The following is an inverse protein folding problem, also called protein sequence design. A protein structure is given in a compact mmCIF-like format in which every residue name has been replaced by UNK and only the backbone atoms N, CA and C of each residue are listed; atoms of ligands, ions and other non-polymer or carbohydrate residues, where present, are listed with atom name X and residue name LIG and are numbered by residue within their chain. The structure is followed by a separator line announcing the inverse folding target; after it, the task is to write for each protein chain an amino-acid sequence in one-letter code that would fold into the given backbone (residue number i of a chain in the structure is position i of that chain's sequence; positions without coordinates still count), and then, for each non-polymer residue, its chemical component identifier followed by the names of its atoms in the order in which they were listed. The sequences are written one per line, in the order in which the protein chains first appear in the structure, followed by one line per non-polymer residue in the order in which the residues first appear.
data_IF_125144332969
#
_entry.id   IF_125144332969
#
_cell.length_a   1.000
_cell.length_b   1.000
_cell.length_c   1.000
_cell.angle_alpha   90.00
_cell.angle_beta   90.00
_cell.angle_gamma   90.00
#
_symmetry.space_group_name_H-M   'P 1'
#
loop_
_entity.id
_entity.type
_entity.pdbx_description
1 polymer ?
#
# COMPACT_ATOMS: atom_id res chain seq x y z
N UNK A 1 14.81 -19.66 -17.95
CA UNK A 1 14.06 -20.28 -17.27
C UNK A 1 13.31 -20.10 -16.13
N UNK A 2 11.74 -20.21 -15.87
CA UNK A 2 10.87 -20.16 -14.84
C UNK A 2 11.65 -20.77 -13.57
N UNK A 3 11.77 -20.14 -12.94
CA UNK A 3 12.24 -20.78 -11.29
C UNK A 3 10.76 -21.58 -10.90
N UNK A 4 11.32 -22.69 -10.12
CA UNK A 4 10.87 -23.88 -9.45
C UNK A 4 9.89 -23.12 -8.19
N UNK A 5 9.02 -21.82 -8.12
CA UNK A 5 8.29 -21.27 -6.97
C UNK A 5 7.14 -21.78 -7.04
N UNK A 6 6.12 -22.36 -6.42
CA UNK A 6 4.92 -22.19 -6.47
C UNK A 6 4.63 -21.08 -7.04
N UNK A 7 4.25 -19.88 -6.15
CA UNK A 7 3.90 -18.36 -6.32
C UNK A 7 4.13 -17.98 -7.36
N UNK A 8 5.45 -18.32 -8.29
CA UNK A 8 5.62 -17.64 -9.82
C UNK A 8 4.52 -18.39 -10.79
N UNK A 9 4.57 -20.13 -10.18
CA UNK A 9 3.56 -20.86 -11.23
C UNK A 9 2.12 -20.57 -11.13
N UNK A 10 1.57 -19.59 -9.95
CA UNK A 10 -0.01 -19.10 -9.35
C UNK A 10 -0.08 -18.12 -9.86
N UNK A 11 0.99 -17.13 -10.00
CA UNK A 11 0.46 -15.95 -10.97
C UNK A 11 0.98 -16.26 -12.07
N UNK A 12 1.53 -17.01 -12.93
CA UNK A 12 1.48 -16.96 -14.48
C UNK A 12 0.32 -17.65 -14.59
N UNK A 13 -0.24 -18.75 -14.16
CA UNK A 13 -1.65 -19.20 -14.07
C UNK A 13 -2.70 -18.28 -14.42
N UNK A 14 -2.60 -17.36 -13.49
CA UNK A 14 -3.13 -16.04 -13.10
C UNK A 14 -3.79 -15.13 -14.24
N UNK A 15 -2.10 -15.30 -14.85
CA UNK A 15 -1.97 -14.38 -16.10
C UNK A 15 -2.38 -15.01 -17.50
N UNK A 16 -2.33 -15.94 -17.38
CA UNK A 16 -2.79 -16.99 -18.35
C UNK A 16 -4.31 -17.33 -18.86
N UNK A 17 -4.70 -17.56 -17.44
CA UNK A 17 -6.61 -17.01 -17.59
C UNK A 17 -6.88 -15.84 -17.93
N UNK A 18 -6.32 -14.70 -17.43
CA UNK A 18 -6.78 -13.81 -17.82
C UNK A 18 -6.51 -12.91 -19.28
N UNK A 19 -4.97 -14.19 -20.01
CA UNK A 19 -5.40 -13.47 -20.40
C UNK A 19 -5.85 -14.34 -22.29
N UNK A 20 -6.63 -15.08 -21.52
CA UNK A 20 -7.89 -15.88 -22.44
C UNK A 20 -9.47 -15.34 -21.52
N UNK A 21 -8.97 -14.68 -21.10
CA UNK A 21 -10.64 -14.22 -20.66
C UNK A 21 -10.39 -12.32 -20.03
N UNK A 22 -9.48 -11.52 -20.85
CA UNK A 22 -9.35 -10.29 -20.51
C UNK A 22 -10.99 -9.15 -20.82
N UNK A 23 -10.87 -8.93 -19.73
CA UNK A 23 -9.82 -8.20 -17.89
C UNK A 23 -9.97 -9.10 -17.04
N UNK A 24 -10.99 -10.19 -16.93
CA UNK A 24 -11.29 -10.98 -16.02
C UNK A 24 -10.34 -11.81 -15.03
N UNK A 25 -10.53 -11.43 -13.97
CA UNK A 25 -9.61 -11.96 -12.57
C UNK A 25 -10.67 -13.18 -12.08
N UNK A 26 -9.95 -14.17 -12.20
CA UNK A 26 -10.07 -15.49 -10.94
C UNK A 26 -10.06 -15.03 -9.49
N UNK A 27 -11.39 -15.06 -8.95
CA UNK A 27 -11.04 -14.90 -7.67
C UNK A 27 -11.02 -16.06 -6.92
N UNK A 28 -11.56 -16.95 -7.37
CA UNK A 28 -11.42 -18.48 -6.66
C UNK A 28 -11.13 -19.37 -7.94
N UNK A 29 -9.88 -20.23 -6.88
CA UNK A 29 -9.16 -21.10 -7.99
C UNK A 29 -10.15 -22.57 -7.35
N UNK A 30 -10.48 -23.11 -8.30
CA UNK A 30 -11.32 -24.62 -7.48
C UNK A 30 -10.11 -25.94 -7.73
N UNK A 31 -8.49 -25.29 -8.52
CA UNK A 31 -7.61 -26.77 -8.22
C UNK A 31 -6.64 -26.35 -7.24
N UNK A 32 -6.81 -25.21 -6.76
CA UNK A 32 -5.80 -24.78 -5.48
C UNK A 32 -6.65 -25.58 -4.36
N UNK A 33 -5.91 -26.44 -2.78
CA UNK A 33 -6.63 -27.20 -1.86
C UNK A 33 -8.01 -27.52 -2.60
N UNK A 34 -7.44 -28.26 -3.63
CA UNK A 34 -8.60 -29.37 -4.04
C UNK A 34 -9.19 -30.55 -2.80
N UNK A 35 -10.66 -31.04 -2.78
CA UNK A 35 -11.75 -30.85 -3.83
C UNK A 35 -12.27 -28.97 -3.52
N UNK A 36 -12.21 -28.73 -2.52
CA UNK A 36 -12.86 -27.57 -2.01
C UNK A 36 -12.48 -25.97 -2.52
N UNK A 37 -11.45 -25.94 -3.23
CA UNK A 37 -10.92 -24.58 -4.19
C UNK A 37 -10.20 -23.98 -2.92
N UNK A 38 -9.80 -22.72 -2.66
CA UNK A 38 -9.74 -21.46 -2.69
C UNK A 38 -10.36 -20.30 -3.28
N UNK A 39 -10.12 -19.34 -2.81
CA UNK A 39 -10.36 -17.99 -2.65
C UNK A 39 -8.46 -17.03 -2.40
N UNK A 40 -8.15 -16.40 -3.93
CA UNK A 40 -7.29 -15.62 -4.14
C UNK A 40 -7.09 -14.96 -3.21
N UNK A 41 -6.43 -14.67 -2.35
CA UNK A 41 -5.60 -13.48 -1.19
C UNK A 41 -5.07 -12.23 -2.19
N UNK A 42 -4.43 -12.48 -3.25
CA UNK A 42 -3.90 -11.20 -3.83
C UNK A 42 -4.80 -10.58 -5.16
N UNK A 43 -3.97 -9.19 -5.27
CA UNK A 43 -5.02 -8.33 -6.30
C UNK A 43 -4.37 -8.77 -7.78
N UNK A 44 -5.42 -8.10 -8.52
CA UNK A 44 -5.90 -8.31 -10.35
C UNK A 44 -4.70 -7.55 -10.47
N UNK A 45 -4.75 -6.21 -10.22
CA UNK A 45 -3.02 -5.51 -10.82
C UNK A 45 -1.88 -6.11 -11.63
N UNK A 46 -1.49 -6.83 -10.49
CA UNK A 46 -0.09 -7.48 -11.33
C UNK A 46 -0.45 -8.82 -12.65
N UNK A 47 -1.10 -9.39 -12.38
CA UNK A 47 -2.08 -10.37 -13.61
C UNK A 47 -2.59 -9.35 -14.82
N UNK A 48 -2.82 -8.28 -14.89
CA UNK A 48 -3.48 -7.33 -15.29
C UNK A 48 -2.37 -6.66 -16.70
N UNK A 49 -1.63 -6.65 -15.76
CA UNK A 49 -0.01 -5.58 -16.19
C UNK A 49 0.68 -6.78 -16.96
N UNK A 50 0.53 -7.60 -16.43
CA UNK A 50 1.30 -9.02 -17.27
C UNK A 50 0.47 -9.35 -18.76
N UNK A 51 -1.35 -9.71 -18.40
CA UNK A 51 -1.63 -10.02 -19.34
C UNK A 51 -2.03 -8.80 -20.32
N UNK A 52 -2.29 -7.70 -20.01
CA UNK A 52 -2.09 -6.87 -21.08
C UNK A 52 -1.01 -6.82 -21.81
N UNK A 53 0.08 -6.89 -21.42
CA UNK A 53 1.46 -6.99 -22.34
C UNK A 53 1.58 -8.15 -22.96
N UNK A 54 0.70 -9.30 -22.84
CA UNK A 54 0.79 -10.63 -23.55
C UNK A 54 -0.04 -10.09 -24.72
N UNK A 55 -1.07 -9.78 -24.86
CA UNK A 55 -2.11 -9.55 -25.49
C UNK A 55 -1.81 -8.15 -26.18
N UNK A 56 -0.99 -7.13 -26.02
CA UNK A 56 -0.33 -6.24 -26.76
C UNK A 56 0.95 -6.99 -27.74
N UNK A 57 1.58 -7.69 -27.24
CA UNK A 57 2.90 -8.49 -28.09
C UNK A 57 2.32 -9.46 -29.14
N UNK A 58 0.95 -9.88 -28.80
CA UNK A 58 0.27 -11.16 -29.41
C UNK A 58 0.72 -12.63 -28.37
N UNK A 59 1.53 -12.53 -27.57
CA UNK A 59 1.77 -13.63 -26.94
C UNK A 59 0.54 -14.10 -26.27
N UNK A 60 0.08 -14.47 -26.88
CA UNK A 60 -1.76 -15.48 -26.68
C UNK A 60 -1.56 -17.14 -25.97
N UNK A 61 -0.53 -17.10 -26.50
CA UNK A 61 0.07 -19.13 -26.46
C UNK A 61 0.76 -19.06 -25.21
N UNK A 62 1.03 -20.11 -24.98
CA UNK A 62 1.71 -20.46 -23.51
C UNK A 62 3.23 -19.90 -23.40
N UNK A 63 3.51 -20.77 -24.56
CA UNK A 63 5.03 -20.90 -24.04
C UNK A 63 5.62 -18.94 -24.40
N UNK A 64 4.53 -18.07 -25.36
CA UNK A 64 4.97 -17.08 -25.57
C UNK A 64 4.64 -15.82 -24.42
N UNK A 65 3.41 -16.01 -23.54
CA UNK A 65 3.00 -15.90 -22.63
C UNK A 65 4.10 -15.90 -21.56
N UNK A 66 4.56 -16.99 -20.98
CA UNK A 66 5.91 -17.03 -20.02
C UNK A 66 6.83 -16.15 -20.65
N UNK A 67 7.48 -16.06 -21.95
CA UNK A 67 8.62 -15.36 -22.34
C UNK A 67 8.33 -13.61 -21.84
N UNK A 68 6.83 -13.21 -22.42
CA UNK A 68 6.37 -11.89 -22.25
C UNK A 68 6.54 -11.62 -20.87
N UNK A 69 5.71 -12.11 -19.69
CA UNK A 69 5.28 -11.94 -18.71
C UNK A 69 6.68 -11.96 -18.03
N UNK A 70 7.86 -12.93 -18.05
CA UNK A 70 8.93 -13.48 -17.32
C UNK A 70 9.91 -12.04 -17.75
N UNK A 71 9.55 -11.17 -18.30
CA UNK A 71 10.42 -9.97 -18.30
C UNK A 71 9.64 -8.30 -17.35
N UNK A 72 8.37 -9.15 -16.85
CA UNK A 72 7.56 -7.66 -16.14
C UNK A 72 8.11 -7.89 -15.12
N UNK A 73 8.64 -8.05 -14.02
CA UNK A 73 9.65 -8.12 -13.16
C UNK A 73 11.03 -7.39 -13.37
N UNK A 74 11.36 -7.87 -14.29
CA UNK A 74 12.70 -7.10 -15.03
C UNK A 74 12.24 -5.47 -15.61
N UNK A 75 11.49 -5.43 -16.08
CA UNK A 75 10.56 -4.00 -16.00
C UNK A 75 10.22 -2.91 -14.72
N UNK A 76 10.04 -3.60 -13.80
CA UNK A 76 9.85 -3.15 -12.27
C UNK A 76 10.90 -2.98 -11.66
N UNK A 77 12.12 -3.64 -11.64
CA UNK A 77 13.25 -3.48 -11.24
C UNK A 77 13.91 -2.46 -11.80
N UNK A 78 13.82 -2.37 -12.78
CA UNK A 78 14.49 -1.06 -14.07
C UNK A 78 14.42 0.61 -13.74
N UNK A 79 12.72 0.34 -13.45
CA UNK A 79 11.55 1.43 -13.05
C UNK A 79 11.90 1.83 -11.29
N UNK A 80 12.73 0.50 -10.75
CA UNK A 80 12.62 1.29 -9.46
C UNK A 80 13.88 2.23 -8.88
N UNK A 81 15.06 2.16 -10.15
CA UNK A 81 15.90 2.85 -10.15
C UNK A 81 15.91 4.04 -9.45
N UNK A 82 15.45 4.85 -10.73
CA UNK A 82 14.76 6.10 -10.73
C UNK A 82 14.33 6.61 -9.83
N UNK A 83 13.20 5.84 -9.39
CA UNK A 83 12.11 6.10 -8.04
C UNK A 83 12.99 6.15 -7.10
N UNK A 84 14.30 5.38 -6.38
CA UNK A 84 14.69 5.55 -5.34
C UNK A 84 15.53 6.03 -5.30
N UNK A 85 15.99 6.72 -6.74
CA UNK A 85 17.28 8.21 -7.07
C UNK A 85 16.46 9.38 -6.65
N UNK A 86 15.15 9.59 -6.76
CA UNK A 86 14.40 10.53 -6.50
C UNK A 86 14.04 10.72 -5.00
N UNK A 87 13.63 9.60 -4.47
CA UNK A 87 13.52 9.42 -3.13
C UNK A 87 14.98 9.94 -2.08
N UNK A 88 15.70 9.07 -2.66
CA UNK A 88 16.91 9.42 -2.06
C UNK A 88 17.65 11.08 -1.79
N UNK A 89 17.46 11.47 -2.98
CA UNK A 89 17.40 12.99 -3.00
C UNK A 89 16.62 13.70 -2.64
N UNK A 90 15.38 13.54 -2.60
CA UNK A 90 14.70 14.09 -1.64
C UNK A 90 14.54 14.06 -0.04
N UNK A 91 15.53 13.15 0.34
CA UNK A 91 15.76 13.20 1.89
C UNK A 91 17.30 13.69 1.97
N UNK A 92 18.05 13.17 1.22
CA UNK A 92 19.45 14.09 1.85
C UNK A 92 19.80 14.09 0.78
N UNK A 93 20.04 15.25 -0.64
CA UNK A 93 20.40 15.62 -1.56
C UNK A 93 20.41 14.65 -3.49
N UNK A 94 21.40 15.41 -4.35
CA UNK A 94 21.42 14.78 -5.04
C UNK A 94 22.56 13.24 -5.19
N UNK A 95 23.79 13.53 -4.27
CA UNK A 95 24.31 13.19 -3.73
C UNK A 95 24.20 11.54 -3.23
N UNK A 96 22.80 11.69 -2.37
CA UNK A 96 22.18 10.25 -1.54
C UNK A 96 21.87 9.48 -2.88
N UNK A 97 20.48 10.37 -3.72
CA UNK A 97 19.88 9.65 -4.77
C UNK A 97 20.86 9.08 -5.52
N UNK A 98 22.11 9.59 -6.06
CA UNK A 98 22.89 8.57 -7.04
C UNK A 98 23.50 7.47 -6.53
N UNK A 99 23.94 7.52 -4.96
CA UNK A 99 24.23 6.26 -3.85
C UNK A 99 22.97 5.53 -3.98
N UNK A 100 21.96 5.61 -3.16
CA UNK A 100 20.51 5.16 -3.16
C UNK A 100 20.46 4.16 -4.82
N UNK A 101 20.32 4.93 -5.81
CA UNK A 101 20.04 4.00 -7.15
C UNK A 101 21.28 2.99 -7.47
N UNK A 102 22.45 3.28 -7.48
CA UNK A 102 23.32 2.33 -7.33
C UNK A 102 23.22 1.21 -6.35
N UNK A 103 23.14 1.81 -5.14
CA UNK A 103 22.78 0.55 -4.04
C UNK A 103 21.73 -0.25 -4.50
N UNK A 104 20.45 0.27 -5.21
CA UNK A 104 19.30 -0.51 -5.41
C UNK A 104 19.63 -0.96 -7.12
N UNK A 105 20.52 -0.79 -7.68
CA UNK A 105 20.92 -1.50 -8.85
C UNK A 105 21.61 -2.82 -8.38
N UNK A 106 22.15 -2.78 -7.68
CA UNK A 106 23.42 -4.03 -7.76
C UNK A 106 22.39 -5.07 -6.23
N UNK A 107 21.97 -4.15 -5.46
CA UNK A 107 21.68 -5.01 -3.96
C UNK A 107 21.41 -6.21 -4.30
N UNK A 108 22.32 -7.16 -3.85
CA UNK A 108 21.80 -8.74 -3.79
C UNK A 108 20.62 -9.24 -3.03
N UNK A 109 20.52 -10.54 -2.86
CA UNK A 109 19.17 -11.06 -2.04
C UNK A 109 17.99 -10.92 -2.51
N UNK A 110 16.58 -10.84 -1.67
CA UNK A 110 15.52 -10.80 -1.87
C UNK A 110 14.91 -9.69 -2.65
N UNK A 111 15.31 -8.68 -2.77
CA UNK A 111 15.32 -7.68 -3.81
C UNK A 111 15.58 -8.05 -5.55
N UNK A 112 16.86 -8.43 -5.50
CA UNK A 112 17.27 -9.12 -6.70
C UNK A 112 16.69 -10.12 -7.09
N UNK A 113 16.19 -11.03 -6.45
CA UNK A 113 15.47 -12.25 -6.90
C UNK A 113 14.28 -12.34 -7.27
N UNK A 114 13.32 -10.90 -6.76
CA UNK A 114 12.02 -11.10 -6.88
C UNK A 114 11.98 -9.79 -8.51
N UNK A 115 13.58 -9.80 -8.73
CA UNK A 115 12.94 -9.00 -9.73
C UNK A 115 13.71 -9.10 -10.42
N UNK A 116 14.24 -10.60 -10.69
CA UNK A 116 14.72 -11.24 -12.05
C UNK A 116 14.03 -11.92 -12.68
N UNK A 117 14.56 -11.89 -14.29
CA UNK A 117 13.45 -12.78 -15.70
C UNK A 117 13.14 -14.03 -14.98
N UNK A 118 12.02 -14.41 -15.54
CA UNK A 118 11.17 -15.83 -15.33
C UNK A 118 10.81 -15.83 -13.42
N UNK A 119 11.00 -14.61 -12.43
CA UNK A 119 10.66 -15.07 -11.21
C UNK A 119 9.05 -13.42 -11.25
N UNK A 120 8.35 -14.58 -11.89
CA UNK A 120 6.81 -13.50 -12.43
C UNK A 120 6.18 -14.15 -10.99
N UNK A 121 6.08 -12.99 -10.02
CA UNK A 121 5.90 -12.71 -8.63
C UNK A 121 5.31 -11.33 -8.42
N UNK A 122 3.82 -11.16 -7.65
CA UNK A 122 3.23 -9.49 -7.88
C UNK A 122 4.48 -9.03 -6.51
N UNK A 123 5.29 -9.17 -6.15
CA UNK A 123 5.70 -8.82 -4.64
C UNK A 123 6.75 -7.72 -5.27
N UNK A 124 7.21 -7.27 -7.04
CA UNK A 124 8.14 -6.38 -7.47
C UNK A 124 7.28 -5.32 -7.97
N UNK A 125 5.78 -5.82 -8.24
CA UNK A 125 4.49 -4.87 -8.09
C UNK A 125 4.01 -4.02 -6.84
N UNK A 126 4.39 -5.09 -5.82
CA UNK A 126 3.99 -4.51 -4.75
C UNK A 126 4.95 -3.06 -3.98
N UNK A 127 6.33 -3.53 -3.80
CA UNK A 127 7.63 -2.76 -3.93
C UNK A 127 7.13 -1.22 -4.28
N UNK A 128 7.58 -1.36 -5.64
CA UNK A 128 7.83 -0.59 -6.82
C UNK A 128 6.16 0.36 -5.96
N UNK A 129 5.49 0.32 -6.14
CA UNK A 129 4.02 1.36 -6.12
C UNK A 129 4.25 1.71 -4.90
N UNK A 130 4.33 0.94 -4.04
CA UNK A 130 4.15 1.64 -2.05
C UNK A 130 5.51 2.48 -2.30
N UNK A 131 6.76 2.75 -2.91
CA UNK A 131 7.70 3.62 -2.92
C UNK A 131 7.72 4.23 -3.84
N UNK A 132 6.67 4.39 -4.79
CA UNK A 132 6.20 5.58 -5.46
C UNK A 132 5.15 6.17 -4.78
N UNK A 133 4.14 5.59 -4.11
CA UNK A 133 3.36 6.21 -2.98
C UNK A 133 4.33 7.00 -1.71
N UNK A 134 5.57 6.19 -1.08
CA UNK A 134 6.19 6.85 -0.23
C UNK A 134 7.15 7.89 -1.06
N UNK A 135 7.48 7.94 -2.40
CA UNK A 135 8.60 9.39 -3.05
C UNK A 135 7.21 10.41 -2.87
N UNK A 136 6.13 10.74 -3.41
CA UNK A 136 5.27 11.37 -3.89
C UNK A 136 4.55 11.89 -2.61
N UNK A 137 4.15 10.96 -1.46
CA UNK A 137 3.80 11.19 -0.04
C UNK A 137 4.75 12.39 0.81
N UNK A 138 5.92 11.87 0.74
CA UNK A 138 7.33 13.08 1.01
C UNK A 138 7.12 13.89 0.44
N UNK A 139 7.22 13.89 -0.59
CA UNK A 139 7.50 15.57 -1.86
C UNK A 139 6.28 15.92 -1.64
N UNK A 140 5.02 15.37 -1.42
CA UNK A 140 4.04 16.84 -0.96
C UNK A 140 3.76 17.65 0.05
N UNK A 141 4.48 16.23 1.02
CA UNK A 141 4.60 17.18 2.68
C UNK A 141 5.80 18.46 2.75
N UNK A 142 7.22 17.91 2.01
CA UNK A 142 7.95 18.52 2.06
C UNK A 142 7.75 19.96 1.53
N UNK A 143 6.44 19.84 -0.20
CA UNK A 143 6.39 20.92 -0.92
C UNK A 143 4.85 21.69 -0.31
N UNK A 144 4.27 20.82 0.67
CA UNK A 144 3.27 22.29 2.07
C UNK A 144 4.24 23.11 3.00
N UNK A 145 5.68 22.17 3.49
CA UNK A 145 6.63 22.48 4.24
C UNK A 145 7.08 24.38 3.46
N UNK A 146 7.11 24.10 2.33
CA UNK A 146 7.85 25.61 2.08
C UNK A 146 6.34 26.36 1.51
N UNK A 147 5.80 25.89 1.38
CA UNK A 147 4.18 26.66 1.11
C UNK A 147 3.14 26.37 2.35
N UNK A 148 2.76 27.69 2.61
CA UNK A 148 1.86 27.92 3.87
C UNK A 148 0.43 28.00 2.97
N UNK A 149 0.30 26.54 3.51
CA UNK A 149 -1.33 25.76 2.58
C UNK A 149 -2.05 25.95 3.83
N UNK A 150 -3.37 26.64 3.05
CA UNK A 150 -4.32 26.99 3.89
C UNK A 150 -5.91 26.72 3.15
N UNK A 151 -6.38 25.63 4.04
CA UNK A 151 -7.61 25.43 3.23
C UNK A 151 -8.93 26.45 2.82
N UNK A 152 -8.60 27.95 3.68
CA UNK A 152 -9.62 28.97 3.58
C UNK A 152 -8.50 29.63 1.91
N UNK A 153 -7.76 29.23 1.39
CA UNK A 153 -6.89 29.65 0.21
C UNK A 153 -6.72 28.13 -0.91
N UNK A 154 -7.87 28.12 -1.49
CA UNK A 154 -7.47 27.09 -2.89
C UNK A 154 -6.12 27.54 -3.52
N UNK A 155 -5.88 28.65 -4.15
CA UNK A 155 -4.22 28.74 -4.55
C UNK A 155 -3.20 28.50 -3.55
N UNK A 156 -3.56 27.80 -1.97
CA UNK A 156 -2.07 27.54 -1.65
C UNK A 156 -1.95 26.23 -2.20
N UNK A 157 -3.20 25.15 -2.18
CA UNK A 157 -3.39 24.02 -2.76
C UNK A 157 -2.58 23.56 -3.81
N UNK A 158 -2.73 24.47 -4.55
CA UNK A 158 -1.80 23.86 -6.09
C UNK A 158 -0.74 23.13 -6.19
N UNK A 159 0.22 23.46 -4.99
CA UNK A 159 1.24 22.80 -5.21
C UNK A 159 1.70 21.34 -4.78
N UNK A 160 0.55 21.11 -4.18
CA UNK A 160 0.36 20.42 -3.18
C UNK A 160 -0.72 18.88 -4.15
N UNK A 161 -1.64 19.49 -4.50
CA UNK A 161 -2.43 18.51 -5.05
C UNK A 161 -1.92 17.47 -6.26
N UNK A 162 -1.30 17.81 -7.17
CA UNK A 162 -0.73 17.34 -8.21
C UNK A 162 0.00 15.97 -7.48
N UNK A 163 0.43 16.12 -6.48
CA UNK A 163 1.45 15.14 -5.92
C UNK A 163 0.72 14.13 -5.21
N UNK A 164 0.00 15.19 -4.52
CA UNK A 164 -1.47 13.91 -3.55
C UNK A 164 -1.57 12.91 -4.46
N UNK A 165 -2.24 13.59 -5.71
CA UNK A 165 -3.09 12.80 -6.66
C UNK A 165 -1.71 11.74 -6.83
N UNK A 166 -0.65 12.06 -7.30
CA UNK A 166 0.35 10.56 -7.65
C UNK A 166 0.09 9.48 -7.04
N UNK A 167 0.59 10.37 -5.55
CA UNK A 167 0.20 9.49 -4.60
C UNK A 167 -0.46 8.74 -3.78
N UNK A 168 -1.81 9.22 -4.17
CA UNK A 168 -3.40 8.55 -3.95
C UNK A 168 -3.23 7.26 -5.23
N UNK A 169 -3.15 7.63 -6.52
CA UNK A 169 -2.76 6.38 -7.75
C UNK A 169 -2.05 5.42 -7.01
N UNK A 170 -0.60 5.81 -6.85
CA UNK A 170 0.41 4.98 -6.37
C UNK A 170 -0.57 4.02 -5.36
N UNK A 171 -1.03 4.72 -4.20
CA UNK A 171 -1.45 3.99 -3.25
C UNK A 171 -2.87 3.13 -3.67
N UNK A 172 -3.15 3.63 -4.36
CA UNK A 172 -4.70 2.77 -4.93
C UNK A 172 -3.98 1.41 -5.55
N UNK A 173 -3.30 1.52 -6.44
CA UNK A 173 -2.60 0.72 -7.59
C UNK A 173 -1.76 -0.43 -6.51
N UNK A 174 -1.00 0.09 -5.45
CA UNK A 174 -0.17 -1.02 -4.56
C UNK A 174 -1.60 -1.86 -3.62
N UNK A 175 -2.38 -1.21 -3.15
CA UNK A 175 -4.00 -1.68 -2.73
C UNK A 175 -4.35 -3.01 -3.51
N UNK A 176 -4.21 -2.34 -5.06
CA UNK A 176 -5.14 -3.48 -6.28
C UNK A 176 -3.92 -4.56 -6.38
N UNK A 177 -2.72 -4.75 -6.17
CA UNK A 177 -1.44 -5.65 -6.02
C UNK A 177 -1.89 -6.68 -4.85
N UNK A 178 -1.74 -5.82 -3.74
CA UNK A 178 -1.99 -6.99 -2.40
C UNK A 178 -2.67 -5.90 -1.16
N UNK A 179 -3.41 -6.60 -0.37
CA UNK A 179 -4.01 -5.85 0.41
C UNK A 179 -3.17 -5.99 1.53
N UNK A 180 -2.10 -6.16 1.99
CA UNK A 180 -1.28 -5.59 2.85
C UNK A 180 -0.42 -4.79 3.10
N UNK A 181 -0.71 -3.90 1.71
CA UNK A 181 0.19 -2.62 1.53
C UNK A 181 -1.01 -1.42 2.38
N UNK A 182 -2.12 -2.18 2.89
CA UNK A 182 -2.38 -1.56 4.44
C UNK A 182 -1.65 -0.91 4.91
N UNK A 183 -0.27 -1.49 5.34
CA UNK A 183 0.88 -1.29 6.42
C UNK A 183 1.27 0.23 6.30
N UNK A 184 0.82 0.85 4.73
CA UNK A 184 1.43 2.28 5.12
C UNK A 184 0.33 3.52 4.92
N UNK A 185 -0.74 2.79 4.87
CA UNK A 185 -1.84 3.85 5.89
C UNK A 185 -1.48 3.57 7.18
N UNK A 186 -1.12 2.46 7.85
CA UNK A 186 -1.07 2.42 9.26
C UNK A 186 0.18 3.45 9.60
N UNK A 187 1.36 3.61 8.95
CA UNK A 187 2.90 4.09 9.01
C UNK A 187 2.12 6.03 8.95
N UNK A 188 1.38 5.79 7.66
CA UNK A 188 0.83 7.61 7.51
C UNK A 188 0.04 7.68 8.72
N UNK A 189 -1.54 6.90 9.28
CA UNK A 189 -1.63 7.62 10.37
C UNK A 189 -1.03 7.93 11.65
N UNK A 190 0.04 6.92 11.82
CA UNK A 190 0.65 6.79 13.19
C UNK A 190 1.71 8.68 13.07
N UNK A 191 1.91 8.48 12.05
CA UNK A 191 2.69 9.83 11.47
C UNK A 191 1.83 11.16 11.42
N UNK A 192 0.68 10.84 10.88
CA UNK A 192 -0.30 11.75 11.01
C UNK A 192 -0.64 12.12 12.51
N UNK A 193 -0.97 11.35 13.46
CA UNK A 193 -0.89 11.82 14.70
C UNK A 193 0.53 12.45 15.49
N UNK A 194 1.17 12.38 14.79
CA UNK A 194 2.22 12.51 15.55
C UNK A 194 2.51 14.68 15.24
N UNK A 195 2.75 13.92 13.85
CA UNK A 195 2.36 15.82 12.92
C UNK A 195 1.51 16.51 13.61
N UNK A 196 0.52 16.18 13.88
CA UNK A 196 -0.69 16.78 14.09
C UNK A 196 -0.16 17.56 15.83
N UNK A 197 0.33 16.59 17.01
CA UNK A 197 0.33 17.02 17.89
C UNK A 197 2.23 17.98 17.51
N UNK A 198 2.74 17.57 17.18
CA UNK A 198 4.22 18.12 17.04
C UNK A 198 3.89 20.14 16.37
N UNK A 199 2.94 19.81 15.59
CA UNK A 199 2.38 21.12 14.94
C UNK A 199 1.61 21.65 15.97
N UNK A 200 0.48 21.69 16.89
CA UNK A 200 0.17 22.00 17.71
C UNK A 200 0.83 22.63 18.77
N UNK A 201 1.92 21.85 19.23
CA UNK A 201 2.92 22.34 20.13
C UNK A 201 3.91 24.01 19.39
N UNK A 202 3.85 23.47 18.67
CA UNK A 202 4.60 24.46 17.78
C UNK A 202 4.29 25.30 16.60
N UNK A 203 2.65 25.82 16.91
CA UNK A 203 1.70 26.62 16.13
C UNK A 203 1.96 26.51 14.69
N UNK A 204 2.07 25.55 14.03
CA UNK A 204 2.05 25.25 12.55
C UNK A 204 0.51 24.78 12.08
N UNK A 205 0.33 25.44 11.14
CA UNK A 205 -0.74 24.82 10.32
C UNK A 205 -0.28 22.97 10.22
N UNK A 206 -2.00 22.56 10.06
CA UNK A 206 -1.91 21.12 9.59
C UNK A 206 -2.70 20.55 8.35
N UNK A 207 -3.26 22.02 8.01
CA UNK A 207 -4.22 21.63 6.62
C UNK A 207 -3.84 21.03 5.61
N UNK A 208 -2.53 20.60 5.36
CA UNK A 208 -1.94 19.78 4.20
C UNK A 208 -2.25 18.31 4.42
N UNK A 209 -2.22 18.29 6.02
CA UNK A 209 -2.57 16.72 6.46
C UNK A 209 -3.47 16.01 5.65
N UNK A 210 -4.51 17.16 6.06
CA UNK A 210 -6.20 16.96 5.74
C UNK A 210 -6.55 16.65 4.06
N UNK A 211 -5.96 17.36 3.16
CA UNK A 211 -5.81 17.65 1.58
C UNK A 211 -5.34 15.88 1.50
N UNK A 212 -3.55 15.71 1.81
CA UNK A 212 -2.85 15.34 1.19
C UNK A 212 -3.34 13.46 2.03
N UNK A 213 -3.71 13.61 2.91
CA UNK A 213 -4.60 12.28 3.56
C UNK A 213 -5.64 11.90 2.88
N UNK A 214 -6.63 13.15 2.60
CA UNK A 214 -7.67 12.75 2.27
C UNK A 214 -7.83 11.99 0.87
N UNK A 215 -7.36 12.82 -0.11
CA UNK A 215 -6.85 12.66 -1.38
C UNK A 215 -6.26 10.94 -1.15
N UNK A 216 -5.56 10.86 -0.96
CA UNK A 216 -4.88 8.94 -0.72
C UNK A 216 -6.17 8.51 -0.59
N UNK A 217 -6.66 8.67 0.84
CA UNK A 217 -8.15 7.83 0.91
C UNK A 217 -9.26 7.38 0.25
N UNK A 218 -9.52 8.77 -0.70
CA UNK A 218 -10.58 8.49 -1.59
C UNK A 218 -9.97 7.87 -2.78
N UNK A 219 -8.82 7.65 -3.18
CA UNK A 219 -8.12 6.60 -3.92
C UNK A 219 -8.42 5.16 -3.48
N UNK A 220 -7.78 5.17 -2.67
CA UNK A 220 -7.64 3.51 -2.20
C UNK A 220 -8.82 3.46 -1.83
N UNK A 221 -9.84 3.95 -1.41
CA UNK A 221 -11.41 3.42 -1.72
C UNK A 221 -11.94 3.26 -2.63
N UNK A 222 -11.60 4.84 -3.62
CA UNK A 222 -11.92 3.58 -4.98
C UNK A 222 -11.48 2.75 -5.72
N UNK A 223 -10.01 2.04 -5.28
CA UNK A 223 -9.33 1.12 -5.59
C UNK A 223 -10.20 -0.15 -4.88
N UNK A 224 -10.20 -0.27 -4.06
CA UNK A 224 -11.29 -1.36 -3.22
C UNK A 224 -12.55 -1.56 -3.27
N UNK A 225 -12.91 -0.43 -3.95
CA UNK A 225 -14.60 -0.27 -4.13
C UNK A 225 -14.76 -1.09 -5.58
N UNK A 226 -13.57 -0.90 -6.55
CA UNK A 226 -13.64 -1.63 -7.71
C UNK A 226 -13.01 -2.82 -8.11
N UNK A 227 -12.25 -3.30 -6.82
CA UNK A 227 -11.39 -4.49 -6.62
C UNK A 227 -12.57 -5.46 -6.13
N UNK A 228 -13.48 -4.67 -5.55
CA UNK A 228 -14.69 -5.63 -4.38
C UNK A 228 -14.35 -6.23 -2.76
N UNK A 229 -14.71 -6.87 -2.33
CA UNK A 229 -15.05 -7.10 -1.23
C UNK A 229 -14.85 -8.85 -1.96
N UNK A 230 -13.63 -9.82 -1.56
CA UNK A 230 -13.60 -11.89 -2.14
C UNK A 230 -13.50 -12.62 -0.71
N UNK A 231 -13.58 -12.05 0.73
CA UNK A 231 -13.20 -12.52 1.66
C UNK A 231 -14.69 -12.40 2.48
N UNK A 232 -14.56 -13.55 3.22
CA UNK A 232 -16.14 -13.14 4.19
C UNK A 232 -15.46 -13.11 5.38
N UNK A 233 -14.28 -13.10 5.61
CA UNK A 233 -13.25 -13.11 6.90
C UNK A 233 -12.86 -11.92 6.96
N UNK A 234 -13.32 -10.99 8.12
CA UNK A 234 -12.96 -9.55 8.96
C UNK A 234 -11.23 -9.57 8.87
N UNK A 235 -10.37 -9.77 7.99
CA UNK A 235 -8.57 -9.56 7.82
C UNK A 235 -8.21 -8.01 7.07
N UNK A 236 -7.63 -7.64 7.85
CA UNK A 236 -6.87 -6.43 6.93
C UNK A 236 -4.95 -6.95 5.66
N UNK A 237 -5.21 -8.23 5.93
CA UNK A 237 -4.25 -9.07 4.87
C UNK A 237 -5.35 -9.68 3.87
N UNK A 238 -6.43 -9.59 3.94
CA UNK A 238 -7.41 -10.03 2.10
C UNK A 238 -8.47 -8.96 2.12
N UNK A 239 -8.77 -9.18 0.72
CA UNK A 239 -9.37 -8.21 0.10
C UNK A 239 -11.10 -8.28 0.90
N UNK A 240 -10.86 -8.02 1.89
CA UNK A 240 -12.72 -8.05 2.97
C UNK A 240 -13.17 -6.41 3.24
N UNK A 241 -13.88 -5.97 4.00
CA UNK A 241 -14.54 -5.23 4.33
C UNK A 241 -13.19 -4.41 5.33
N UNK A 242 -12.33 -4.98 6.04
CA UNK A 242 -11.47 -4.42 6.65
C UNK A 242 -10.61 -3.23 6.10
N UNK A 243 -9.59 -3.59 4.99
CA UNK A 243 -9.21 -2.50 4.31
C UNK A 243 -9.47 -1.40 4.35
N UNK A 244 -10.80 -1.24 3.60
CA UNK A 244 -11.79 -0.45 3.20
C UNK A 244 -12.09 0.57 4.80
N UNK A 245 -12.43 -0.10 5.45
CA UNK A 245 -12.90 0.24 7.30
C UNK A 245 -11.53 1.10 7.64
N UNK A 246 -10.49 0.52 7.63
CA UNK A 246 -9.05 1.13 8.08
C UNK A 246 -8.59 2.36 7.22
N UNK A 247 -8.78 2.02 5.71
CA UNK A 247 -8.80 3.52 5.31
C UNK A 247 -9.78 4.79 5.69
N UNK A 248 -11.11 4.21 5.30
CA UNK A 248 -12.28 5.13 5.89
C UNK A 248 -11.59 5.75 7.38
N UNK A 249 -10.98 5.03 8.38
CA UNK A 249 -10.54 5.48 9.67
C UNK A 249 -9.34 6.70 9.38
N UNK A 250 -8.54 6.14 8.78
CA UNK A 250 -7.40 7.28 8.33
C UNK A 250 -8.25 8.55 7.59
N UNK A 251 -8.97 8.26 6.86
CA UNK A 251 -9.76 9.84 6.14
C UNK A 251 -10.30 10.22 7.36
N UNK A 252 -10.95 9.79 8.21
CA UNK A 252 -12.10 10.87 9.04
C UNK A 252 -11.65 10.77 10.58
N UNK A 253 -10.34 10.23 10.69
CA UNK A 253 -9.51 10.29 11.96
C UNK A 253 -8.65 11.89 11.79
N UNK A 254 -8.48 11.33 10.82
CA UNK A 254 -7.30 12.71 10.04
C UNK A 254 -8.29 13.97 9.81
N UNK A 255 -9.50 13.65 9.73
CA UNK A 255 -10.58 14.94 9.52
C UNK A 255 -10.78 15.36 11.06
N UNK A 256 -11.16 14.66 12.05
CA UNK A 256 -11.26 14.96 13.40
C UNK A 256 -10.07 15.41 14.48
N UNK A 257 -8.92 15.18 14.24
CA UNK A 257 -7.52 15.79 14.15
C UNK A 257 -7.80 17.13 13.61
N UNK A 258 -8.38 17.40 12.70
CA UNK A 258 -8.21 18.85 11.83
C UNK A 258 -9.22 19.61 12.64
N UNK A 259 -10.40 19.17 13.12
CA UNK A 259 -11.33 19.62 13.62
C UNK A 259 -10.90 20.05 15.32
N UNK A 260 -9.90 19.00 15.79
CA UNK A 260 -9.60 19.20 17.17
C UNK A 260 -8.61 20.34 16.99
N UNK A 261 -7.90 20.68 16.03
CA UNK A 261 -6.72 21.32 15.98
C UNK A 261 -7.41 22.60 15.72
N UNK A 262 -8.32 22.89 15.04
CA UNK A 262 -9.24 24.36 14.80
C UNK A 262 -9.56 24.76 15.76
N UNK A 263 -10.03 24.06 17.17
CA UNK A 263 -11.10 24.08 18.37
C UNK A 263 -10.32 24.52 19.81
N UNK A 264 -8.93 23.48 19.54
CA UNK A 264 -7.75 24.05 20.64
C UNK A 264 -7.18 25.23 20.77
N UNK A 265 -7.47 26.52 19.15
CA UNK A 265 -6.90 27.29 19.27
C UNK A 265 -5.86 27.92 19.94
N UNK A 266 -4.76 27.18 19.53
CA UNK A 266 -3.54 26.78 19.74
C UNK A 266 -3.13 26.33 20.76
N UNK A 267 -3.93 26.15 22.13
CA UNK A 267 -3.66 25.16 22.95
C UNK A 267 -3.58 24.07 23.36
N UNK A 268 -1.84 23.32 22.97
CA UNK A 268 -1.47 21.73 22.69
C UNK A 268 -2.19 21.29 23.37
N UNK A 269 -2.06 21.26 24.91
CA UNK A 269 -2.34 20.54 25.78
C UNK A 269 -4.64 20.44 25.81
N UNK A 270 -4.60 21.07 25.34
CA UNK A 270 -6.53 21.08 24.91
C UNK A 270 -6.09 20.28 23.96
N UNK A 271 -5.84 20.31 22.93
CA UNK A 271 -5.74 19.69 21.42
C UNK A 271 -5.31 17.93 22.16
N UNK A 272 -4.16 17.33 22.66
CA UNK A 272 -3.96 16.56 23.25
C UNK A 272 -5.28 15.96 24.13
N UNK A 273 -5.89 16.97 24.88
CA UNK A 273 -6.93 16.16 25.75
C UNK A 273 -8.05 15.64 25.09
N UNK A 274 -8.41 16.57 23.69
CA UNK A 274 -9.70 16.22 22.80
C UNK A 274 -9.46 15.40 21.81
N UNK A 275 -8.03 14.61 21.50
CA UNK A 275 -7.93 13.50 21.05
C UNK A 275 -7.75 12.43 21.67
N UNK A 276 -7.20 12.14 22.72
CA UNK A 276 -7.33 11.15 24.04
C UNK A 276 -8.83 10.77 24.06
N UNK A 277 -9.87 11.89 24.77
CA UNK A 277 -10.74 11.89 24.83
C UNK A 277 -11.96 11.35 23.40
N UNK A 278 -11.55 12.04 22.52
CA UNK A 278 -12.38 11.93 20.95
C UNK A 278 -12.08 10.12 20.88
N UNK A 279 -10.58 9.55 20.57
CA UNK A 279 -10.26 8.28 20.88
C UNK A 279 -11.48 7.16 21.81
N UNK A 280 -10.98 7.52 22.63
CA UNK A 280 -12.08 6.81 23.72
C UNK A 280 -13.61 6.87 23.98
N UNK A 281 -13.94 7.95 23.26
CA UNK A 281 -15.55 8.10 22.96
C UNK A 281 -15.65 7.43 21.72
N UNK A 282 -14.78 7.43 20.51
CA UNK A 282 -15.17 6.58 19.31
C UNK A 282 -15.45 5.03 19.64
N UNK A 283 -14.10 4.48 20.29
CA UNK A 283 -14.29 2.76 20.71
C UNK A 283 -15.39 2.87 21.46
N UNK A 284 -15.55 3.65 22.38
CA UNK A 284 -17.04 3.52 23.11
C UNK A 284 -18.07 3.65 22.16
N UNK A 285 -18.71 4.50 21.38
CA UNK A 285 -19.52 4.38 20.65
C UNK A 285 -19.84 3.29 19.88
N UNK A 286 -18.49 3.02 19.46
CA UNK A 286 -18.48 1.89 18.31
C UNK A 286 -18.72 0.61 18.91
N UNK A 287 -17.99 0.29 20.17
CA UNK A 287 -18.69 -1.02 21.22
C UNK A 287 -19.86 -0.86 21.65
N UNK A 288 -20.54 0.00 21.71
CA UNK A 288 -22.23 0.39 21.80
C UNK A 288 -22.88 -0.03 20.55
N UNK A 289 -22.29 0.49 19.76
CA UNK A 289 -22.95 0.26 18.51
C UNK A 289 -23.13 -1.07 17.98
N UNK A 290 -21.61 -1.68 17.79
CA UNK A 290 -21.31 -3.08 17.07
C UNK A 290 -19.99 -3.35 17.97
N UNK A 291 -20.28 -4.33 19.09
CA UNK A 291 -19.32 -4.87 20.39
C UNK A 291 -18.54 -6.13 19.16
N UNK A 292 -19.16 -6.16 17.92
CA UNK A 292 -18.47 -7.88 17.20
C UNK A 292 -17.54 -7.03 16.40
N UNK A 293 -18.06 -5.67 15.37
CA UNK A 293 -17.00 -5.28 14.72
C UNK A 293 -15.50 -4.37 15.54
N UNK A 294 -15.79 -4.44 16.64
CA UNK A 294 -14.85 -3.67 17.66
C UNK A 294 -13.58 -5.12 17.95
N UNK A 295 -13.91 -6.13 18.09
CA UNK A 295 -13.53 -7.34 18.72
C UNK A 295 -13.06 -7.65 17.18
N UNK A 296 -13.97 -7.76 16.20
CA UNK A 296 -13.00 -8.44 14.89
C UNK A 296 -12.16 -7.19 14.29
N UNK A 297 -12.07 -6.23 14.36
CA UNK A 297 -11.01 -5.07 14.59
C UNK A 297 -9.90 -5.18 15.30
N UNK A 298 -9.85 -5.38 16.84
CA UNK A 298 -8.98 -5.97 17.73
C UNK A 298 -8.25 -6.83 16.78
N UNK A 299 -8.68 -7.89 17.06
CA UNK A 299 -8.27 -9.22 16.53
C UNK A 299 -7.55 -9.55 15.20
N UNK A 300 -8.16 -8.74 14.06
CA UNK A 300 -7.63 -8.61 13.10
C UNK A 300 -6.54 -8.10 12.69
N UNK A 301 -6.41 -6.68 13.66
CA UNK A 301 -5.19 -5.78 14.12
C UNK A 301 -3.92 -7.11 14.46
N UNK A 302 -4.67 -8.04 16.03
CA UNK A 302 -3.36 -8.67 16.07
C UNK A 302 -2.76 -9.31 15.45
N UNK A 303 -3.75 -10.09 14.97
CA UNK A 303 -3.44 -11.29 13.44
C UNK A 303 -2.52 -10.75 12.36
N UNK A 304 -2.59 -9.09 12.42
CA UNK A 304 -1.32 -8.40 11.15
C UNK A 304 -0.54 -8.17 11.51
N UNK A 305 0.07 -8.39 13.04
CA UNK A 305 0.85 -7.92 13.81
C UNK A 305 1.16 -9.57 14.29
N UNK A 306 0.88 -10.41 15.05
CA UNK A 306 1.06 -11.60 15.55
C UNK A 306 1.91 -12.98 15.07
N UNK A 307 2.52 -13.26 15.45
CA UNK A 307 2.85 -14.22 14.47
C UNK A 307 2.04 -15.32 14.71
N UNK A 308 1.90 -15.50 13.23
CA UNK A 308 0.68 -17.00 13.02
C UNK A 308 1.94 -18.04 12.86
N UNK A 309 1.44 -18.98 13.97
CA UNK A 309 1.81 -20.42 14.04
C UNK A 309 0.48 -21.21 13.06
N UNK A 310 1.80 -21.43 12.01
CA UNK A 310 1.07 -22.46 10.73
C UNK A 310 1.29 -23.32 10.91
N UNK A 311 0.56 -24.61 10.84
CA UNK A 311 0.94 -26.08 10.91
C UNK A 311 2.25 -26.22 9.79
N UNK A 312 2.05 -25.94 8.77
CA UNK A 312 3.14 -25.72 7.66
C UNK A 312 3.85 -24.47 7.43
N UNK A 313 5.37 -23.98 7.89
CA UNK A 313 5.96 -23.01 8.07
C UNK A 313 5.70 -22.67 6.49
N UNK A 314 5.85 -21.12 5.76
CA UNK A 314 6.23 -20.83 4.85
C UNK A 314 7.70 -20.24 4.79
N UNK A 315 8.10 -20.18 3.56
CA UNK A 315 9.41 -19.99 3.91
C UNK A 315 9.79 -18.70 4.01
N UNK A 316 8.98 -17.34 3.46
CA UNK A 316 8.43 -16.21 3.58
C UNK A 316 8.34 -15.55 5.22
N UNK A 317 7.76 -16.29 5.98
CA UNK A 317 7.76 -16.63 7.57
C UNK A 317 8.37 -17.18 8.27
N UNK A 318 9.62 -17.43 7.84
CA UNK A 318 10.66 -17.87 8.51
C UNK A 318 11.41 -16.70 9.45
N UNK A 319 12.21 -16.40 10.33
CA UNK A 319 13.24 -15.80 10.44
C UNK A 319 14.36 -15.45 9.96
N UNK A 320 14.64 -14.53 9.25
CA UNK A 320 15.51 -14.68 8.18
C UNK A 320 17.18 -14.89 8.92
N UNK A 321 17.74 -15.56 8.28
CA UNK A 321 18.94 -15.73 8.78
C UNK A 321 19.67 -14.70 8.10
N UNK A 322 21.09 -14.76 8.74
CA UNK A 322 21.87 -13.44 8.57
C UNK A 322 22.71 -13.80 7.43
N UNK A 323 22.51 -15.11 6.54
CA UNK A 323 23.17 -15.67 4.87
C UNK A 323 22.05 -15.07 4.39
N UNK A 324 20.59 -14.81 4.97
CA UNK A 324 19.73 -14.58 4.01
C UNK A 324 19.72 -13.08 3.37
N UNK A 325 20.08 -12.02 4.47
CA UNK A 325 19.94 -10.82 4.54
C UNK A 325 21.12 -10.18 2.90
N UNK A 326 22.26 -11.14 3.03
CA UNK A 326 23.29 -10.46 2.30
C UNK A 326 23.25 -11.62 0.74
#
# INVERSE_FOLDING_TARGET
AVHGDPDIWYNFRQIEAMVSNFPQYNWFDAMTAYPQGKNIDWGPLFPLIASALCIMTGAVQRVDCIAVSSWVPVLFGILMVPVVFFLGRLIAGWKAGIIAAIFIAVVSGEYFYRTMAGVVDHHCAEIFFTTVFCLFYIYTIRKASEHEVRLKSPSSLKPILVPSVIAGVAFAAAMAVMPTTLLFAMIVALYTLIQYTWNAFHGKSTDYLLVVNGVVSVFAIASLAIVGVHSPVYSLATYSAAPTHAIALLFFGTALLQIFSMLSREKPWVFVGMTVAGAIGCIAVAALVSPTLVNSGFSALSSFFGQRFQDFPIEEQKPWSLLQIW
#
